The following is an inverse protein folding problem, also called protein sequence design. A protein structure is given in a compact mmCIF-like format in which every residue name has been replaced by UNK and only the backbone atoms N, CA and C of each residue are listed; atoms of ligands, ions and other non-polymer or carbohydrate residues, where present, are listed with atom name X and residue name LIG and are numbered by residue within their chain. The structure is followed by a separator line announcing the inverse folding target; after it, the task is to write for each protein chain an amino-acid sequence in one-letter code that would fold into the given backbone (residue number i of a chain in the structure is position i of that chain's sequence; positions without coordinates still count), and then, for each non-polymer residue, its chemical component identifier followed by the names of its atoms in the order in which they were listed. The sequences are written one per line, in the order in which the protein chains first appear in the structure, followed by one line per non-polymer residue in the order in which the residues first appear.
data_IF_040280444580
#
_entry.id   IF_040280444580
#
_cell.length_a   1.000
_cell.length_b   1.000
_cell.length_c   1.000
_cell.angle_alpha   90.00
_cell.angle_beta   90.00
_cell.angle_gamma   90.00
#
_symmetry.space_group_name_H-M   'P 1'
#
loop_
_entity.id
_entity.type
_entity.pdbx_description
1 polymer ?
#
# COMPACT_ATOMS: atom_id res chain seq x y z
N UNK A 1 -32.35 -13.02 -0.28
CA UNK A 1 -31.63 -13.17 1.04
C UNK A 1 -29.86 -13.97 1.22
N UNK A 2 -29.52 -14.59 0.33
CA UNK A 2 -28.26 -15.32 0.00
C UNK A 2 -27.12 -14.76 -0.57
N UNK A 3 -27.68 -13.67 -1.08
CA UNK A 3 -26.67 -12.73 -2.09
C UNK A 3 -26.03 -11.62 -1.19
N UNK A 4 -26.61 -11.20 -0.06
CA UNK A 4 -25.84 -10.42 0.94
C UNK A 4 -24.67 -10.72 1.81
N UNK A 5 -25.03 -11.73 2.03
CA UNK A 5 -24.10 -12.51 3.08
C UNK A 5 -22.56 -13.24 2.14
N UNK A 6 -22.24 -13.07 0.82
CA UNK A 6 -21.62 -13.46 0.00
C UNK A 6 -20.47 -12.51 -0.60
N UNK A 7 -21.65 -11.09 -1.01
CA UNK A 7 -20.80 -9.70 -0.75
C UNK A 7 -20.52 -9.09 -0.06
N UNK A 8 -20.92 -9.30 1.48
CA UNK A 8 -20.40 -8.48 2.63
C UNK A 8 -18.90 -9.95 3.15
N UNK A 9 -18.82 -10.73 2.57
CA UNK A 9 -17.76 -11.73 3.17
C UNK A 9 -16.69 -11.24 1.82
N UNK A 10 -16.92 -10.77 0.73
CA UNK A 10 -15.86 -10.89 -0.20
C UNK A 10 -15.69 -9.50 -0.61
N UNK A 11 -16.01 -8.28 0.11
CA UNK A 11 -15.54 -7.34 0.80
C UNK A 11 -14.25 -7.38 1.73
N UNK A 12 -14.51 -8.25 2.14
CA UNK A 12 -14.06 -8.71 4.05
C UNK A 12 -12.47 -9.48 3.75
N UNK A 13 -12.47 -9.88 2.08
CA UNK A 13 -11.21 -11.12 1.88
C UNK A 13 -10.26 -10.24 1.71
N UNK A 14 -10.04 -9.17 1.48
CA UNK A 14 -9.25 -7.94 1.48
C UNK A 14 -8.88 -7.61 2.78
N UNK A 15 -8.82 -8.03 3.45
CA UNK A 15 -8.31 -7.68 5.17
C UNK A 15 -8.59 -9.48 6.00
N UNK A 16 -7.51 -10.01 5.63
CA UNK A 16 -7.14 -11.29 6.36
C UNK A 16 -7.29 -11.45 7.45
N UNK A 17 -6.92 -10.52 8.30
CA UNK A 17 -7.45 -10.73 9.97
C UNK A 17 -9.17 -10.79 10.33
N UNK A 18 -9.31 -9.71 9.75
CA UNK A 18 -10.93 -9.87 9.88
C UNK A 18 -12.09 -10.34 9.36
N UNK A 19 -11.22 -10.83 7.89
CA UNK A 19 -11.79 -11.97 7.05
C UNK A 19 -12.30 -13.67 8.25
N UNK A 20 -10.70 -13.75 8.97
CA UNK A 20 -10.89 -14.87 9.80
C UNK A 20 -11.62 -14.77 10.57
N UNK A 21 -11.92 -14.04 11.47
CA UNK A 21 -12.57 -13.56 12.69
C UNK A 21 -14.12 -13.75 11.57
N UNK A 22 -14.44 -13.45 10.99
CA UNK A 22 -15.65 -13.45 10.39
C UNK A 22 -15.87 -14.84 9.88
N UNK A 23 -15.38 -15.27 9.33
CA UNK A 23 -14.83 -17.18 8.53
C UNK A 23 -15.45 -18.04 9.89
N UNK A 24 -14.82 -17.17 11.13
CA UNK A 24 -14.97 -18.32 12.28
C UNK A 24 -15.99 -18.35 13.17
N UNK A 25 -16.45 -16.52 12.97
CA UNK A 25 -17.96 -16.48 13.42
C UNK A 25 -19.22 -16.83 13.12
N UNK A 26 -18.95 -16.92 11.13
CA UNK A 26 -20.19 -17.28 10.47
C UNK A 26 -20.09 -18.96 10.05
N UNK A 27 -18.96 -19.49 10.52
CA UNK A 27 -18.68 -21.25 10.70
C UNK A 27 -19.50 -21.73 12.10
N UNK A 28 -19.37 -20.82 13.41
CA UNK A 28 -19.81 -21.27 14.69
C UNK A 28 -21.40 -20.82 14.57
N UNK A 29 -21.39 -19.96 13.59
CA UNK A 29 -23.46 -19.93 13.42
C UNK A 29 -24.15 -20.93 12.76
N UNK A 30 -22.97 -21.58 12.29
CA UNK A 30 -23.69 -23.01 11.09
C UNK A 30 -23.80 -23.93 11.66
N UNK A 31 -23.03 -24.28 12.79
CA UNK A 31 -22.38 -25.08 13.56
C UNK A 31 -23.29 -25.44 14.30
N UNK A 32 -24.24 -24.48 15.29
CA UNK A 32 -25.05 -23.96 16.10
C UNK A 32 -26.45 -23.61 15.23
N UNK A 33 -26.72 -23.63 14.38
CA UNK A 33 -27.79 -23.63 13.37
C UNK A 33 -28.15 -25.21 12.80
N UNK A 34 -26.80 -26.05 12.67
CA UNK A 34 -27.10 -27.36 12.50
C UNK A 34 -27.36 -28.46 13.20
N UNK A 35 -26.80 -28.22 14.72
CA UNK A 35 -27.36 -28.88 15.98
C UNK A 35 -28.59 -28.37 15.99
N UNK A 36 -29.32 -27.41 16.01
CA UNK A 36 -30.71 -26.55 15.89
C UNK A 36 -31.57 -27.72 14.82
N UNK A 37 -31.55 -27.83 13.93
CA UNK A 37 -31.80 -28.55 13.06
C UNK A 37 -32.03 -30.09 12.66
N UNK A 38 -30.78 -30.39 13.16
CA UNK A 38 -30.38 -31.77 13.28
C UNK A 38 -31.56 -32.37 14.19
N UNK A 39 -32.21 -32.40 15.42
CA UNK A 39 -33.14 -33.08 15.82
C UNK A 39 -34.40 -33.08 14.96
N UNK A 40 -34.89 -32.26 14.37
CA UNK A 40 -36.18 -31.85 13.75
C UNK A 40 -36.06 -33.14 12.16
N UNK A 41 -34.83 -32.73 11.34
CA UNK A 41 -34.35 -33.86 10.51
C UNK A 41 -34.56 -35.13 10.50
N UNK A 42 -33.95 -35.38 11.63
CA UNK A 42 -34.30 -37.40 12.39
C UNK A 42 -35.60 -37.40 12.30
N UNK A 43 -36.72 -36.49 12.95
CA UNK A 43 -37.96 -37.20 12.48
C UNK A 43 -38.19 -37.35 11.72
N UNK A 44 -37.75 -36.73 10.30
CA UNK A 44 -38.04 -37.30 8.64
C UNK A 44 -37.76 -38.14 8.38
N UNK A 45 -37.07 -39.23 8.58
CA UNK A 45 -36.23 -40.03 7.80
C UNK A 45 -36.31 -41.68 8.36
N UNK A 46 -35.79 -42.22 7.42
CA UNK A 46 -36.22 -43.50 8.25
C UNK A 46 -35.27 -43.77 9.04
N UNK A 47 -35.65 -44.74 10.09
CA UNK A 47 -34.63 -45.43 10.38
C UNK A 47 -33.15 -45.96 10.47
N UNK A 48 -33.34 -46.86 8.98
CA UNK A 48 -32.12 -47.13 8.74
C UNK A 48 -30.72 -45.98 8.08
N UNK A 49 -31.24 -45.30 7.89
CA UNK A 49 -30.35 -43.97 7.77
C UNK A 49 -30.29 -42.85 8.67
N UNK A 50 -30.83 -43.50 9.71
CA UNK A 50 -30.03 -42.04 11.21
C UNK A 50 -28.57 -42.19 11.46
N UNK A 51 -27.70 -43.03 11.31
CA UNK A 51 -26.82 -43.21 11.58
C UNK A 51 -25.67 -42.55 10.57
N UNK A 52 -25.93 -42.37 9.19
CA UNK A 52 -25.20 -41.40 8.14
C UNK A 52 -25.46 -39.92 8.30
N UNK A 53 -26.84 -39.59 9.02
CA UNK A 53 -27.30 -38.41 9.53
C UNK A 53 -26.52 -37.59 10.81
N UNK A 54 -26.43 -38.94 11.91
CA UNK A 54 -25.59 -38.33 12.61
C UNK A 54 -24.45 -37.43 12.51
N UNK A 55 -23.76 -37.96 11.36
CA UNK A 55 -22.37 -37.49 11.08
C UNK A 55 -22.43 -36.63 9.33
N UNK A 56 -23.48 -36.35 9.22
CA UNK A 56 -23.58 -35.89 8.03
C UNK A 56 -23.96 -34.22 8.67
N UNK A 57 -23.72 -33.03 8.23
CA UNK A 57 -24.40 -31.71 8.48
C UNK A 57 -25.02 -31.16 7.47
N UNK A 58 -26.27 -31.53 7.99
CA UNK A 58 -27.38 -30.86 7.09
C UNK A 58 -27.41 -29.38 6.52
N UNK A 59 -26.48 -28.78 6.76
CA UNK A 59 -26.31 -27.68 5.46
C UNK A 59 -24.68 -27.67 5.73
N UNK A 60 -24.46 -27.77 4.56
CA UNK A 60 -23.14 -27.85 3.84
C UNK A 60 -22.46 -25.85 3.78
N UNK A 61 -21.78 -25.54 4.04
CA UNK A 61 -21.12 -24.50 3.95
C UNK A 61 -20.08 -24.34 2.26
N UNK A 62 -20.58 -24.11 1.39
CA UNK A 62 -19.99 -23.65 0.37
C UNK A 62 -18.95 -22.66 0.05
N UNK A 63 -17.80 -22.41 0.59
CA UNK A 63 -16.94 -21.30 0.49
C UNK A 63 -16.63 -21.23 -0.46
N UNK A 64 -16.43 -20.38 -1.74
CA UNK A 64 -16.11 -20.02 -2.99
C UNK A 64 -15.33 -18.66 -2.70
N UNK A 65 -13.89 -18.85 -2.84
CA UNK A 65 -12.73 -17.64 -2.99
C UNK A 65 -13.11 -16.79 -3.81
N UNK A 66 -12.87 -15.87 -4.33
CA UNK A 66 -13.32 -15.25 -5.49
C UNK A 66 -12.03 -14.55 -5.78
N UNK A 67 -11.48 -14.02 -5.24
CA UNK A 67 -10.07 -13.31 -5.27
C UNK A 67 -8.24 -13.64 -4.80
N UNK A 68 -8.90 -15.03 -3.67
CA UNK A 68 -7.77 -15.58 -3.06
C UNK A 68 -7.57 -16.67 -3.25
N UNK A 69 -7.32 -17.42 -4.14
CA UNK A 69 -8.15 -18.99 -4.72
C UNK A 69 -7.06 -20.33 -4.03
N UNK A 70 -5.92 -19.56 -3.55
CA UNK A 70 -4.89 -19.89 -2.47
C UNK A 70 -5.45 -20.13 -1.25
N UNK A 71 -6.41 -19.42 -0.63
CA UNK A 71 -5.92 -19.21 1.21
C UNK A 71 -5.21 -18.64 1.66
N UNK A 72 -3.94 -18.42 0.91
CA UNK A 72 -2.54 -18.42 1.55
C UNK A 72 -2.81 -16.57 1.96
N UNK A 73 -1.99 -16.91 3.17
CA UNK A 73 -1.40 -15.55 3.87
C UNK A 73 -0.80 -15.05 2.75
N UNK A 74 0.15 -15.40 2.37
CA UNK A 74 1.23 -15.03 1.32
C UNK A 74 1.22 -14.38 0.16
N UNK A 75 0.25 -14.66 -0.21
CA UNK A 75 -0.53 -14.21 -1.67
C UNK A 75 -1.26 -13.25 -1.62
N UNK A 76 -2.03 -12.65 -0.47
CA UNK A 76 -2.37 -11.54 -0.16
C UNK A 76 -1.78 -10.23 0.39
N UNK A 77 -0.49 -10.64 1.06
CA UNK A 77 0.37 -10.31 1.83
C UNK A 77 1.36 -9.53 1.04
N UNK A 78 2.30 -10.24 0.48
CA UNK A 78 3.06 -10.12 -0.74
C UNK A 78 2.88 -8.53 -1.57
N UNK A 79 1.45 -9.26 -2.14
CA UNK A 79 1.56 -7.69 -3.52
C UNK A 79 1.59 -6.38 -2.43
N UNK A 80 0.98 -6.63 -0.76
CA UNK A 80 0.98 -5.03 -0.25
C UNK A 80 2.34 -4.60 -0.05
N UNK A 81 3.41 -5.90 0.51
CA UNK A 81 4.70 -5.68 0.63
C UNK A 81 5.68 -4.96 0.11
N UNK A 82 5.36 -5.30 -1.53
CA UNK A 82 6.25 -4.89 -2.40
C UNK A 82 6.07 -3.73 -2.79
N UNK A 83 5.27 -2.68 -2.90
CA UNK A 83 4.78 -1.67 -2.53
C UNK A 83 5.35 -0.91 -1.60
N UNK A 84 5.37 -1.15 -0.19
CA UNK A 84 5.67 -0.86 1.05
C UNK A 84 7.58 -1.03 0.99
N UNK A 85 7.71 -1.88 0.27
CA UNK A 85 9.35 -2.21 -0.17
C UNK A 85 9.87 -1.05 -0.67
N UNK A 86 9.12 -0.61 -2.14
CA UNK A 86 9.23 0.36 -3.29
C UNK A 86 9.81 1.33 -2.27
N UNK A 87 8.25 1.91 -1.85
CA UNK A 87 8.25 3.12 -1.00
C UNK A 87 9.66 3.24 -0.22
N UNK A 88 9.93 2.46 1.10
CA UNK A 88 10.72 2.79 1.36
C UNK A 88 12.24 2.96 1.20
N UNK A 89 12.34 2.15 0.09
CA UNK A 89 13.87 1.97 -0.43
C UNK A 89 14.03 3.37 -1.28
N UNK A 90 13.34 3.92 -1.82
CA UNK A 90 13.11 4.57 -2.92
C UNK A 90 13.28 5.93 -1.52
N UNK A 91 12.36 6.10 -0.15
CA UNK A 91 12.71 7.09 0.84
C UNK A 91 13.91 7.11 0.90
N UNK A 92 14.60 6.10 1.34
CA UNK A 92 15.85 5.89 2.25
C UNK A 92 16.73 6.26 0.89
N UNK A 93 17.25 6.10 -0.18
CA UNK A 93 17.53 7.04 -1.16
C UNK A 93 18.01 8.44 -1.42
N UNK A 94 16.45 8.67 -1.67
CA UNK A 94 16.71 10.22 -1.76
C UNK A 94 16.84 10.75 0.01
N UNK A 95 16.72 10.21 0.87
CA UNK A 95 17.08 10.45 2.36
C UNK A 95 18.67 10.95 2.41
N UNK A 96 19.31 9.41 2.03
CA UNK A 96 20.84 9.48 2.00
C UNK A 96 21.64 10.51 0.65
N UNK A 97 21.10 10.31 -0.69
CA UNK A 97 21.42 11.64 -1.54
C UNK A 97 21.31 12.99 -1.21
N UNK A 98 20.07 13.25 -0.28
CA UNK A 98 19.91 14.79 0.55
C UNK A 98 20.93 14.58 1.33
N UNK A 99 21.16 13.92 2.46
CA UNK A 99 22.14 14.19 3.48
C UNK A 99 24.01 14.54 2.69
N UNK A 100 23.96 13.21 1.49
CA UNK A 100 25.21 13.60 1.01
C UNK A 100 25.66 14.70 0.24
N UNK A 101 24.51 15.26 0.15
CA UNK A 101 24.35 16.81 -0.84
C UNK A 101 24.57 17.68 -0.04
N UNK A 102 24.36 17.85 1.54
CA UNK A 102 24.26 18.79 2.39
C UNK A 102 25.50 18.70 3.10
N UNK A 103 26.40 17.67 3.17
CA UNK A 103 27.23 17.50 4.00
C UNK A 103 28.54 17.68 3.05
N UNK A 104 28.95 17.31 1.86
CA UNK A 104 29.21 18.19 0.40
C UNK A 104 29.19 19.35 0.52
N UNK A 105 28.50 20.17 0.65
CA UNK A 105 28.22 21.20 0.76
C UNK A 105 27.56 21.63 -1.01
N UNK A 106 26.82 21.12 -2.18
CA UNK A 106 26.54 20.90 -3.77
C UNK A 106 25.43 22.05 -3.45
N UNK A 107 24.43 21.90 -2.02
CA UNK A 107 23.56 23.09 -2.04
C UNK A 107 24.20 24.55 -2.45
N UNK A 108 25.22 24.35 -1.86
CA UNK A 108 25.92 25.97 -1.60
C UNK A 108 25.97 26.40 -3.42
N UNK A 109 26.31 25.35 -4.11
CA UNK A 109 27.12 25.64 -5.69
C UNK A 109 25.39 26.23 -5.99
N UNK A 110 24.39 25.56 -5.99
CA UNK A 110 23.26 25.89 -6.90
C UNK A 110 22.74 27.61 -5.88
N UNK A 111 23.19 27.51 -4.84
CA UNK A 111 22.66 28.78 -4.45
C UNK A 111 23.32 30.04 -4.99
N UNK A 112 24.58 30.08 -5.68
CA UNK A 112 25.24 30.97 -6.25
C UNK A 112 24.53 31.52 -7.89
N UNK A 113 23.72 30.01 -8.67
CA UNK A 113 22.94 30.69 -9.84
C UNK A 113 21.91 30.76 -9.58
N UNK A 114 21.31 31.61 -8.49
CA UNK A 114 20.27 32.53 -7.78
C UNK A 114 19.21 31.45 -7.43
N UNK A 115 18.27 32.29 -6.68
CA UNK A 115 16.81 31.41 -6.24
C UNK A 115 15.57 31.51 -6.45
N UNK A 116 15.56 31.69 -8.30
CA UNK A 116 14.25 31.87 -8.35
C UNK A 116 13.28 30.21 -8.46
N UNK A 117 12.03 30.26 -8.21
CA UNK A 117 11.23 29.12 -8.50
C UNK A 117 11.42 28.60 -9.75
N UNK A 118 11.44 28.67 -10.88
CA UNK A 118 11.41 27.46 -12.21
C UNK A 118 13.17 27.24 -12.00
N UNK A 119 13.97 28.00 -11.59
CA UNK A 119 15.22 27.22 -11.12
C UNK A 119 15.35 25.30 -10.17
N UNK A 120 14.82 25.82 -9.42
CA UNK A 120 14.49 24.94 -8.21
C UNK A 120 13.68 24.11 -8.33
N UNK A 121 12.40 24.15 -9.57
CA UNK A 121 11.57 23.51 -9.83
C UNK A 121 11.88 22.55 -10.52
N UNK A 122 13.23 22.97 -11.78
CA UNK A 122 13.92 22.26 -12.79
C UNK A 122 15.07 21.18 -11.90
N UNK A 123 15.60 21.41 -11.00
CA UNK A 123 16.39 21.05 -10.44
C UNK A 123 15.45 19.63 -9.46
N UNK A 124 14.63 19.70 -8.78
CA UNK A 124 13.49 19.21 -8.37
C UNK A 124 13.26 18.11 -9.75
N UNK A 125 12.64 18.04 -10.62
CA UNK A 125 11.93 17.53 -11.67
C UNK A 125 12.97 16.30 -12.29
N UNK A 126 14.40 17.19 -12.68
CA UNK A 126 15.64 16.43 -12.95
C UNK A 126 16.06 14.94 -12.18
N UNK A 127 15.83 15.56 -10.62
CA UNK A 127 16.46 14.31 -9.80
C UNK A 127 14.94 12.98 -9.79
N UNK A 128 13.83 13.93 -9.53
CA UNK A 128 12.54 13.07 -9.40
C UNK A 128 12.48 12.13 -10.82
N UNK A 129 13.17 12.54 -11.78
CA UNK A 129 13.18 11.62 -13.47
C UNK A 129 14.04 11.02 -13.43
N UNK A 130 15.15 10.94 -12.43
CA UNK A 130 16.08 9.78 -12.40
C UNK A 130 15.81 8.66 -11.48
N UNK A 131 15.14 9.24 -10.63
CA UNK A 131 14.42 8.26 -9.29
C UNK A 131 13.73 7.84 -10.17
N UNK A 132 12.45 8.21 -10.74
CA UNK A 132 11.34 7.41 -11.47
C UNK A 132 12.23 6.33 -12.43
N UNK A 133 13.17 6.66 -13.35
CA UNK A 133 13.48 5.72 -14.20
C UNK A 133 14.38 4.58 -13.70
N UNK A 134 15.42 5.05 -12.95
CA UNK A 134 15.66 3.88 -11.57
C UNK A 134 14.85 2.90 -11.17
N UNK A 135 13.41 3.53 -10.63
CA UNK A 135 12.75 2.61 -9.95
C UNK A 135 11.51 2.29 -10.59
N UNK A 136 11.49 2.71 -11.36
CA UNK A 136 10.47 1.81 -12.99
C UNK A 136 10.99 0.44 -13.47
N UNK A 137 12.56 0.12 -13.65
CA UNK A 137 13.57 -0.61 -13.44
C UNK A 137 13.11 -1.71 -12.49
N UNK A 138 13.42 -1.18 -11.13
CA UNK A 138 13.28 -2.42 -10.23
C UNK A 138 11.73 -2.30 -9.77
N UNK A 139 10.60 -1.63 -10.17
CA UNK A 139 9.23 -1.92 -9.98
C UNK A 139 8.91 -3.14 -11.16
N UNK A 140 9.43 -3.37 -12.04
CA UNK A 140 9.31 -4.53 -13.45
C UNK A 140 10.26 -5.96 -12.84
N UNK A 141 10.98 -5.74 -11.89
CA UNK A 141 11.58 -6.67 -11.28
C UNK A 141 11.00 -7.04 -9.97
N UNK A 142 10.44 -6.14 -9.53
CA UNK A 142 9.62 -6.64 -8.17
C UNK A 142 8.12 -6.84 -8.38
N UNK A 143 7.66 -6.21 -9.18
CA UNK A 143 6.07 -6.56 -9.28
C UNK A 143 5.82 -7.25 -10.56
N UNK A 144 6.64 -7.68 -11.57
CA UNK A 144 6.27 -8.45 -12.35
C UNK A 144 7.33 -9.64 -12.43
N UNK A 145 8.92 -9.56 -12.23
CA UNK A 145 9.75 -10.72 -11.96
C UNK A 145 9.47 -11.73 -11.01
N UNK A 146 8.94 -11.29 -9.77
CA UNK A 146 9.30 -11.48 -8.27
C UNK A 146 7.47 -12.43 -8.29
N UNK A 147 6.62 -11.90 -8.48
CA UNK A 147 5.38 -12.99 -8.73
C UNK A 147 5.26 -13.94 -9.40
N UNK A 148 6.12 -13.96 -10.83
CA UNK A 148 6.20 -14.77 -11.73
C UNK A 148 7.30 -15.98 -10.95
N UNK A 149 7.97 -15.41 -10.90
CA UNK A 149 9.54 -16.66 -9.79
C UNK A 149 8.64 -17.10 -8.71
N UNK A 150 7.70 -16.77 -7.89
CA UNK A 150 7.31 -17.77 -6.69
C UNK A 150 5.73 -18.00 -7.06
N UNK A 151 5.22 -17.79 -8.33
CA UNK A 151 4.33 -18.45 -8.54
C UNK A 151 2.74 -17.69 -8.28
N UNK A 152 2.81 -16.59 -7.73
CA UNK A 152 1.83 -15.75 -6.93
C UNK A 152 1.06 -15.44 -7.99
N UNK A 153 -0.02 -15.48 -7.68
CA UNK A 153 -1.42 -15.11 -8.60
C UNK A 153 -1.43 -13.60 -9.15
N UNK A 154 -1.26 -12.98 -10.35
CA UNK A 154 -1.46 -11.92 -10.34
C UNK A 154 -3.14 -12.17 -11.57
N UNK A 155 -4.35 -11.55 -11.17
CA UNK A 155 -5.07 -11.73 -11.92
C UNK A 155 -5.21 -10.34 -12.89
N UNK A 156 -4.57 -9.06 -12.34
CA UNK A 156 -4.42 -7.82 -12.87
C UNK A 156 -3.73 -7.39 -14.18
N UNK A 157 -4.46 -6.44 -14.46
CA UNK A 157 -3.64 -5.64 -16.13
C UNK A 157 -2.81 -5.60 -15.74
N UNK A 158 -0.58 -6.05 -16.21
CA UNK A 158 -0.29 -4.97 -16.39
C UNK A 158 0.20 -3.33 -16.29
N UNK A 159 -0.73 -3.38 -17.35
CA UNK A 159 -0.75 -1.69 -18.32
C UNK A 159 -1.54 -0.97 -16.97
N UNK A 160 -2.73 -1.37 -16.04
CA UNK A 160 -3.21 -0.42 -15.28
C UNK A 160 -2.41 -0.18 -13.87
N UNK A 161 -1.25 -1.26 -13.72
CA UNK A 161 -0.45 -1.36 -12.88
C UNK A 161 1.06 -0.28 -13.04
N UNK A 162 1.39 -0.43 -14.27
CA UNK A 162 2.44 0.98 -15.08
C UNK A 162 1.75 1.91 -15.06
N UNK A 163 0.37 2.41 -15.19
CA UNK A 163 -0.40 3.69 -14.98
C UNK A 163 -0.46 3.99 -13.45
N UNK A 164 -0.61 3.33 -12.83
CA UNK A 164 -0.85 3.62 -11.18
C UNK A 164 0.67 3.86 -10.45
N UNK A 165 2.07 3.00 -11.56
CA UNK A 165 3.26 3.86 -10.90
C UNK A 165 3.87 4.90 -11.28
N UNK A 166 3.38 5.54 -12.41
CA UNK A 166 3.62 7.02 -12.70
C UNK A 166 3.83 7.70 -11.42
N UNK A 167 2.59 8.34 -10.73
CA UNK A 167 1.72 9.04 -9.64
C UNK A 167 2.31 8.35 -8.15
N UNK A 168 2.03 7.07 -8.38
CA UNK A 168 3.04 6.61 -7.06
C UNK A 168 4.57 6.95 -6.37
N UNK A 169 5.58 6.94 -8.52
CA UNK A 169 6.72 7.27 -7.74
C UNK A 169 7.08 8.80 -8.07
N UNK A 170 6.47 9.64 -8.41
CA UNK A 170 5.95 10.97 -8.33
C UNK A 170 6.17 11.24 -6.63
N UNK A 171 5.21 11.14 -6.41
CA UNK A 171 4.63 11.50 -5.38
C UNK A 171 4.98 11.03 -4.38
N UNK A 172 5.91 9.67 -4.32
CA UNK A 172 7.11 8.97 -3.23
C UNK A 172 8.34 10.09 -3.25
N UNK A 173 8.84 10.48 -4.79
CA UNK A 173 9.95 10.94 -4.29
C UNK A 173 9.51 12.61 -4.19
N UNK A 174 8.67 13.25 -4.50
CA UNK A 174 8.23 14.61 -4.13
C UNK A 174 8.44 14.59 -2.75
N UNK A 175 7.40 13.45 -1.84
CA UNK A 175 7.43 13.45 -0.34
C UNK A 175 9.09 13.13 0.22
N UNK A 176 10.03 12.45 -0.78
CA UNK A 176 10.93 11.99 0.34
C UNK A 176 11.68 13.65 0.04
N UNK A 177 11.94 14.14 -1.40
CA UNK A 177 12.90 15.33 -0.93
C UNK A 177 12.15 16.08 -0.22
N UNK A 178 10.89 16.59 0.30
CA UNK A 178 10.28 17.16 1.09
C UNK A 178 11.05 16.82 2.61
N UNK A 179 10.77 15.59 2.75
CA UNK A 179 11.09 14.83 3.78
C UNK A 179 12.37 15.18 4.37
N UNK A 180 13.33 15.37 3.41
CA UNK A 180 15.08 15.14 3.25
C UNK A 180 15.33 16.14 4.43
N UNK A 181 13.99 17.27 4.52
CA UNK A 181 14.74 18.37 5.54
C UNK A 181 14.54 18.22 7.34
N UNK A 182 14.24 16.83 7.30
CA UNK A 182 13.91 16.06 8.69
C UNK A 182 15.24 15.52 9.32
N UNK A 183 16.02 14.95 8.08
CA UNK A 183 16.93 14.14 7.95
C UNK A 183 18.21 15.31 8.56
N UNK A 184 19.04 15.03 9.47
CA UNK A 184 20.39 15.62 9.89
C UNK A 184 21.54 15.12 9.39
N UNK A 185 21.32 13.85 9.43
CA UNK A 185 22.27 12.83 8.66
C UNK A 185 21.76 11.83 8.22
N UNK A 186 22.86 11.56 7.18
CA UNK A 186 22.91 10.42 5.77
C UNK A 186 22.20 9.44 6.42
N UNK A 187 22.58 8.82 7.69
CA UNK A 187 22.47 7.43 8.22
C UNK A 187 20.73 7.74 9.20
N UNK A 188 20.34 8.55 9.39
CA UNK A 188 18.98 8.91 9.57
C UNK A 188 18.14 8.29 9.19
N UNK A 189 18.11 8.60 7.79
CA UNK A 189 16.81 8.03 6.94
C UNK A 189 16.40 6.54 6.97
N UNK A 190 17.40 5.77 7.26
CA UNK A 190 17.45 4.31 7.49
C UNK A 190 16.79 3.97 8.79
N UNK A 191 16.96 3.99 10.00
CA UNK A 191 17.05 3.97 10.89
C UNK A 191 14.87 4.15 11.26
N UNK A 192 14.73 5.57 10.68
CA UNK A 192 13.35 6.18 10.78
C UNK A 192 12.34 5.17 10.06
N UNK A 193 13.01 5.22 8.67
CA UNK A 193 12.19 4.17 7.84
C UNK A 193 12.08 2.30 8.03
N UNK A 194 13.20 2.30 8.71
CA UNK A 194 12.65 0.75 9.19
C UNK A 194 12.20 0.34 10.80
N UNK A 195 11.68 1.34 11.56
CA UNK A 195 10.96 1.55 12.84
C UNK A 195 9.53 1.84 11.95
N UNK A 196 9.08 2.74 10.77
CA UNK A 196 7.97 2.86 10.15
C UNK A 196 7.40 1.45 9.38
N UNK A 197 8.34 0.73 8.89
CA UNK A 197 7.62 -0.39 7.99
C UNK A 197 6.37 -1.23 8.23
N UNK A 198 6.73 -1.61 9.51
CA UNK A 198 5.67 -2.16 9.86
C UNK A 198 4.26 -1.38 10.25
N UNK A 199 3.98 -0.26 10.48
CA UNK A 199 2.95 0.41 10.80
C UNK A 199 2.46 1.17 9.62
N UNK A 200 3.16 1.01 8.08
CA UNK A 200 2.83 1.46 6.95
C UNK A 200 1.75 0.56 6.13
N UNK A 201 1.74 -0.80 6.76
CA UNK A 201 1.30 -1.94 6.13
C UNK A 201 -0.36 -1.86 6.57
N UNK A 202 -0.37 -1.72 7.95
CA UNK A 202 -1.48 -1.35 8.92
C UNK A 202 -2.33 0.19 8.10
N UNK A 203 -1.30 1.22 7.70
CA UNK A 203 -2.05 2.47 7.46
C UNK A 203 -2.71 2.01 6.06
N UNK A 204 -1.81 1.27 5.44
CA UNK A 204 -2.85 0.77 3.68
C UNK A 204 -3.69 0.69 3.75
N UNK A 205 -4.88 0.20 5.08
CA UNK A 205 -5.92 -0.44 5.01
C UNK A 205 -6.14 -2.10 4.21
N UNK A 206 -4.77 -2.61 4.44
CA UNK A 206 -4.88 -3.93 3.77
C UNK A 206 -5.10 -5.28 4.62
N UNK A 207 -4.51 -4.71 5.95
CA UNK A 207 -4.69 -5.57 7.18
C UNK A 207 -5.79 -5.43 7.84
N UNK A 208 -6.50 -3.96 7.80
CA UNK A 208 -7.44 -3.89 8.61
C UNK A 208 -8.28 -2.78 7.80
N UNK A 209 -10.15 -2.77 8.07
CA UNK A 209 -10.72 -1.89 7.20
C UNK A 209 -10.49 -0.33 7.55
N UNK A 210 -10.16 0.45 6.28
CA UNK A 210 -9.92 1.98 6.51
C UNK A 210 -11.32 2.90 7.13
N UNK A 211 -12.56 1.96 6.68
CA UNK A 211 -13.57 2.83 7.20
C UNK A 211 -13.97 2.77 9.19
N UNK A 212 -13.18 1.33 9.29
CA UNK A 212 -13.32 1.07 10.69
C UNK A 212 -12.20 1.33 11.69
N UNK A 213 -11.37 2.45 10.94
CA UNK A 213 -10.03 2.72 11.23
C UNK A 213 -11.06 4.39 12.28
N UNK A 214 -10.08 4.68 13.06
CA UNK A 214 -10.46 6.21 13.88
C UNK A 214 -9.79 7.17 13.15
N UNK A 215 -10.12 8.10 12.60
CA UNK A 215 -10.57 9.29 11.63
C UNK A 215 -8.77 9.63 11.43
N UNK A 216 -8.02 10.32 12.60
CA UNK A 216 -6.93 10.32 12.33
C UNK A 216 -6.19 9.29 12.08
N UNK A 217 -6.15 8.14 11.83
CA UNK A 217 -5.42 7.21 11.30
C UNK A 217 -5.99 7.00 9.86
N UNK A 218 -7.30 6.94 9.60
CA UNK A 218 -7.80 7.50 8.21
C UNK A 218 -6.97 8.69 7.58
N UNK A 219 -6.74 9.99 8.00
CA UNK A 219 -6.43 11.08 7.55
C UNK A 219 -4.62 10.69 7.35
N UNK A 220 -3.66 9.68 7.87
CA UNK A 220 -2.77 9.71 7.75
C UNK A 220 -2.49 8.62 6.42
N UNK A 221 -3.32 7.88 6.49
CA UNK A 221 -3.51 7.04 5.18
C UNK A 221 -3.65 7.73 4.07
N UNK A 222 -3.90 8.99 3.79
CA UNK A 222 -4.38 9.93 2.30
C UNK A 222 -2.61 11.27 2.92
N UNK A 223 -1.81 11.36 3.60
CA UNK A 223 -1.00 11.79 4.00
C UNK A 223 0.27 10.67 3.19
N UNK A 224 0.37 9.65 3.74
CA UNK A 224 1.41 8.51 3.31
C UNK A 224 1.42 8.35 1.68
N UNK A 225 2.02 8.34 0.89
CA UNK A 225 1.87 8.03 -0.90
C UNK A 225 1.80 6.06 -0.98
N UNK A 226 2.59 5.61 0.06
CA UNK A 226 2.78 4.25 0.41
C UNK A 226 1.47 3.50 0.70
N UNK A 227 0.64 4.19 1.52
CA UNK A 227 -0.77 3.73 1.92
C UNK A 227 -2.03 3.74 0.58
N UNK A 228 -2.11 4.38 0.00
CA UNK A 228 -2.93 4.78 -0.68
C UNK A 228 -2.70 4.33 -2.26
N UNK A 229 -1.35 3.99 -2.50
CA UNK A 229 -0.61 3.27 -3.63
C UNK A 229 -0.90 1.82 -3.62
N UNK A 230 -0.47 1.21 -1.85
CA UNK A 230 -0.32 -0.45 -1.78
C UNK A 230 -2.05 -0.68 -1.82
N UNK A 231 -2.97 0.00 -1.27
CA UNK A 231 -4.53 -0.16 -1.34
C UNK A 231 -4.92 -0.27 -2.89
N UNK A 232 -4.36 0.59 -4.03
CA UNK A 232 -4.43 0.82 -5.37
C UNK A 232 -4.40 -1.05 -6.05
N UNK A 233 -2.84 -0.78 -5.50
CA UNK A 233 -2.04 -1.93 -6.41
C UNK A 233 -2.22 -3.32 -6.04
N UNK A 234 -2.80 -3.55 -4.90
CA UNK A 234 -3.74 -5.10 -4.36
C UNK A 234 -5.01 -4.87 -4.83
N UNK A 235 -5.66 -3.96 -4.98
CA UNK A 235 -7.32 -4.24 -5.79
C UNK A 235 -6.95 -4.42 -7.27
N UNK A 236 -5.87 -4.01 -7.87
CA UNK A 236 -5.33 -4.30 -9.57
C UNK A 236 -4.72 -5.18 -9.60
N UNK A 237 -3.71 -5.94 -9.06
CA UNK A 237 -3.13 -7.25 -9.10
C UNK A 237 -3.76 -8.18 -8.30
N UNK A 238 -4.68 -8.15 -7.09
CA UNK A 238 -5.25 -9.73 -6.47
C UNK A 238 -6.80 -9.24 -7.32
N UNK A 239 -7.43 -8.41 -7.20
CA UNK A 239 -8.78 -8.07 -7.85
C UNK A 239 -9.42 -8.23 -9.52
N UNK A 240 -8.27 -7.93 -10.19
CA UNK A 240 -7.83 -7.63 -11.55
C UNK A 240 -9.45 -6.64 -11.52
N UNK A 241 -9.32 -5.64 -10.54
CA UNK A 241 -9.95 -4.32 -10.78
C UNK A 241 -9.01 -3.09 -12.27
N UNK A 242 -10.47 -2.54 -12.76
CA UNK A 242 -9.55 -1.15 -13.61
C UNK A 242 -9.00 0.06 -12.91
N UNK A 243 -8.29 0.81 -13.51
CA UNK A 243 -7.89 2.33 -12.99
C UNK A 243 -8.59 2.98 -12.74
N UNK A 244 -10.22 2.38 -13.12
CA UNK A 244 -11.53 3.31 -12.65
C UNK A 244 -12.05 3.29 -11.76
N UNK A 245 -11.81 2.12 -11.47
CA UNK A 245 -11.98 2.04 -9.79
C UNK A 245 -11.49 2.22 -8.40
N UNK A 246 -10.02 1.94 -9.10
CA UNK A 246 -9.48 2.65 -8.09
C UNK A 246 -8.93 4.46 -7.82
N UNK A 247 -10.09 4.75 -8.43
CA UNK A 247 -10.07 5.92 -8.69
C UNK A 247 -9.58 6.82 -7.80
N UNK A 248 -10.00 6.78 -6.67
CA UNK A 248 -10.13 7.28 -5.09
C UNK A 248 -8.48 7.31 -4.85
N UNK A 249 -7.94 6.14 -4.77
CA UNK A 249 -6.51 6.17 -4.46
C UNK A 249 -5.75 6.66 -5.89
N UNK A 250 -5.81 6.78 -6.75
CA UNK A 250 -4.99 7.18 -8.01
C UNK A 250 -5.21 8.70 -7.91
N UNK A 251 -6.56 8.93 -7.63
CA UNK A 251 -6.79 10.90 -8.07
C UNK A 251 -5.89 11.30 -6.55
N UNK A 252 -5.96 10.88 -5.60
CA UNK A 252 -5.03 11.08 -4.00
C UNK A 252 -3.96 10.98 -4.38
N UNK A 253 -3.06 10.31 -5.28
CA UNK A 253 -1.59 9.68 -5.44
C UNK A 253 -1.34 11.43 -6.39
N UNK A 254 -2.13 11.81 -7.39
CA UNK A 254 -1.80 13.00 -8.12
C UNK A 254 -1.69 14.52 -7.54
N UNK A 255 -2.79 14.21 -6.29
CA UNK A 255 -3.24 15.49 -5.72
C UNK A 255 -1.42 15.54 -4.67
N UNK A 256 -1.39 14.26 -3.80
CA UNK A 256 -0.95 14.23 -3.54
C UNK A 256 0.70 14.79 -4.29
N UNK A 257 1.32 14.36 -5.43
CA UNK A 257 2.03 14.78 -6.25
C UNK A 257 2.07 16.15 -6.54
N UNK A 258 1.16 17.16 -6.57
CA UNK A 258 1.20 18.44 -6.60
C UNK A 258 1.53 19.38 -5.29
N UNK A 259 0.68 18.59 -4.26
CA UNK A 259 0.93 19.15 -2.89
C UNK A 259 2.69 18.85 -2.42
N UNK A 260 3.50 17.47 -2.97
CA UNK A 260 4.70 17.55 -2.18
C UNK A 260 5.80 17.96 -3.14
N UNK A 261 5.52 18.62 -4.46
CA UNK A 261 6.45 19.00 -4.99
C UNK A 261 6.47 20.47 -5.07
N UNK A 262 5.56 21.11 -4.72
CA UNK A 262 5.11 23.09 -3.84
C UNK A 262 5.83 22.67 -2.43
N UNK A 263 5.72 21.83 -1.41
CA UNK A 263 6.19 20.95 -0.36
C UNK A 263 8.11 20.84 -0.60
N UNK A 264 8.18 20.19 -1.30
CA UNK A 264 9.51 19.99 -1.82
C UNK A 264 10.22 21.16 -2.51
N UNK A 265 9.69 22.24 -3.35
CA UNK A 265 10.49 23.60 -4.17
C UNK A 265 10.79 24.21 -2.90
N UNK A 266 9.95 24.43 -1.98
CA UNK A 266 9.74 25.28 -0.50
C UNK A 266 11.09 24.98 0.23
N UNK A 267 11.05 23.50 0.76
CA UNK A 267 11.92 23.02 1.32
C UNK A 267 13.22 23.44 1.10
N UNK A 268 13.23 22.91 -0.29
CA UNK A 268 14.92 23.03 -1.07
C UNK A 268 15.00 24.84 -0.91
N UNK A 269 14.35 25.87 -1.09
CA UNK A 269 14.54 27.13 -1.19
C UNK A 269 14.66 28.16 0.47
N UNK A 270 14.73 27.05 1.28
CA UNK A 270 14.95 27.11 2.31
C UNK A 270 16.09 27.06 3.29
N UNK A 271 16.90 25.48 2.32
CA UNK A 271 18.11 25.05 2.68
C UNK A 271 18.80 25.84 2.04
N UNK A 272 19.30 25.84 0.71
CA UNK A 272 19.53 27.09 -0.25
C UNK A 272 20.17 28.12 0.96
N UNK A 273 18.58 29.04 1.40
CA UNK A 273 19.01 30.13 2.21
C UNK A 273 19.48 29.99 3.44
N UNK A 274 19.34 28.95 3.67
CA UNK A 274 20.24 28.73 5.25
C UNK A 274 21.61 28.75 5.01
N UNK A 275 21.76 27.57 4.12
CA UNK A 275 23.50 27.64 3.63
C UNK A 275 23.82 28.69 3.06
N UNK A 276 23.90 29.55 2.29
CA UNK A 276 24.16 30.80 1.94
C UNK A 276 24.30 32.16 3.06
N UNK A 277 23.36 31.93 4.16
CA UNK A 277 23.84 32.71 5.32
C UNK A 277 24.48 32.32 5.97
N UNK A 278 24.74 31.06 6.52
CA UNK A 278 26.05 30.05 6.80
C UNK A 278 27.15 30.76 6.26
N UNK A 279 27.42 30.92 5.21
CA UNK A 279 28.82 31.54 4.18
C UNK A 279 28.92 32.68 4.42
N UNK A 280 27.96 33.88 4.69
CA UNK A 280 28.24 34.98 4.63
C UNK A 280 28.21 35.31 5.61
N UNK A 281 28.48 35.01 6.73
CA UNK A 281 28.45 34.67 8.68
C UNK A 281 30.39 34.28 9.12
N UNK A 282 30.81 33.76 7.84
CA UNK A 282 32.36 33.49 7.76
C UNK A 282 33.31 34.25 7.74
#
# INVERSE_FOLDING_TARGET
TQGYSSAASDVYKRQFLYYMAMQEASSGAMLALNDRYRPEMLVFLPQQDASKIVSAQPISVVGTALYNFTEGYGTYLIPAVLIVIMFQTLLMVIGMISGEERDSGTIVRFASEGLSFGRIARVIISKTFVYCVLYTIFALFLLGLIPLLFGLPDIGNYLNTLILLIPFLLATSFFGLAASYFFTDSEAPLLMIAFFSVGLIFLSGVSYPLELMPWYWQMAHYIIPAAPATLAYVQLNSMGASIEQVGVEYVTLWVQCVVYFLLACWVYRRNILKASRALSSL
#
